data_IF_231858744984
#
_entry.id   IF_231858744984
#
_cell.length_a   1.000
_cell.length_b   1.000
_cell.length_c   1.000
_cell.angle_alpha   90.00
_cell.angle_beta   90.00
_cell.angle_gamma   90.00
#
_symmetry.space_group_name_H-M   'P 1'
#
loop_
_entity.id
_entity.type
_entity.pdbx_description
1 polymer ?
#
# COMPACT_ATOMS: atom_id res chain seq x y z
N UNK A 1 10.27 1.85 5.24
CA UNK A 1 10.73 3.49 6.11
C UNK A 1 11.96 4.35 4.92
N UNK A 2 13.08 3.37 5.16
CA UNK A 2 14.49 4.36 4.52
C UNK A 2 14.04 4.47 3.05
N UNK A 3 13.68 3.69 2.06
CA UNK A 3 13.46 4.21 0.71
C UNK A 3 12.58 4.85 0.48
N UNK A 4 11.67 5.14 1.73
CA UNK A 4 10.32 6.38 1.05
C UNK A 4 10.65 7.69 1.60
N UNK A 5 11.90 7.97 2.60
CA UNK A 5 12.49 8.84 3.08
C UNK A 5 13.36 9.38 1.92
N UNK A 6 14.22 8.63 1.37
CA UNK A 6 15.59 9.13 0.36
C UNK A 6 14.76 9.72 -0.23
N UNK A 7 13.42 9.22 -1.55
CA UNK A 7 12.47 10.18 -2.79
C UNK A 7 12.33 11.45 -1.80
N UNK A 8 11.45 11.28 -0.83
CA UNK A 8 11.53 12.98 -0.22
C UNK A 8 12.23 13.72 -0.40
N UNK A 9 13.37 13.44 0.48
CA UNK A 9 14.91 14.13 0.75
C UNK A 9 15.34 14.54 -0.94
N UNK A 10 15.39 13.72 -2.02
CA UNK A 10 15.83 13.85 -3.14
C UNK A 10 14.67 14.83 -3.88
N UNK A 11 13.54 14.80 -3.92
CA UNK A 11 12.00 15.34 -4.85
C UNK A 11 12.47 17.01 -3.88
N UNK A 12 13.00 17.06 -2.56
CA UNK A 12 13.06 18.02 -1.68
C UNK A 12 14.20 18.70 -2.43
N UNK A 13 15.33 18.14 -2.56
CA UNK A 13 16.86 18.91 -2.64
C UNK A 13 16.49 19.49 -4.58
N UNK A 14 15.71 18.93 -5.50
CA UNK A 14 15.07 19.18 -6.69
C UNK A 14 14.54 20.36 -6.66
N UNK A 15 13.61 20.60 -5.97
CA UNK A 15 12.25 21.56 -5.92
C UNK A 15 12.45 22.65 -5.41
N UNK A 16 13.97 22.77 -4.04
CA UNK A 16 14.54 23.80 -3.54
C UNK A 16 15.32 24.72 -4.01
N UNK A 17 16.11 24.54 -4.82
CA UNK A 17 16.47 25.88 -4.75
C UNK A 17 16.93 26.56 -4.88
N UNK A 18 16.05 27.53 -4.60
CA UNK A 18 14.99 28.92 -3.07
C UNK A 18 14.26 28.45 -2.92
N UNK A 19 13.69 28.70 -1.43
CA UNK A 19 12.61 27.81 -0.94
C UNK A 19 11.28 29.16 -1.26
N UNK A 20 10.57 28.72 -1.69
CA UNK A 20 9.11 29.40 -2.02
C UNK A 20 8.17 28.31 -1.77
N UNK A 21 7.10 28.58 -1.55
CA UNK A 21 5.55 27.99 -0.96
C UNK A 21 5.26 27.14 -1.98
N UNK A 22 5.11 27.71 -3.25
CA UNK A 22 5.08 26.71 -4.13
C UNK A 22 6.24 25.40 -4.32
N UNK A 23 7.26 26.02 -4.32
CA UNK A 23 8.18 24.89 -4.39
C UNK A 23 7.94 24.09 -2.85
N UNK A 24 8.17 24.14 -2.09
CA UNK A 24 7.00 23.26 -0.68
C UNK A 24 6.37 22.51 -1.06
N UNK A 25 4.85 23.63 -2.09
CA UNK A 25 3.84 22.11 -2.46
C UNK A 25 4.36 21.31 -3.34
N UNK A 26 4.86 21.65 -4.32
CA UNK A 26 5.61 20.61 -5.36
C UNK A 26 6.40 19.86 -4.70
N UNK A 27 7.00 19.59 -3.18
CA UNK A 27 7.49 18.77 -3.05
C UNK A 27 6.26 17.26 -2.65
N UNK A 28 5.53 18.12 -2.33
CA UNK A 28 3.90 17.20 -1.96
C UNK A 28 3.52 16.84 -2.99
N UNK A 29 3.01 17.44 -4.08
CA UNK A 29 2.59 16.61 -5.18
C UNK A 29 3.23 15.83 -5.88
N UNK A 30 4.74 15.65 -6.17
CA UNK A 30 5.46 14.76 -6.62
C UNK A 30 5.70 13.62 -6.01
N UNK A 31 5.87 13.66 -4.18
CA UNK A 31 6.02 12.59 -3.33
C UNK A 31 5.04 11.93 -3.62
N UNK A 32 3.37 12.28 -3.34
CA UNK A 32 2.32 11.44 -3.42
C UNK A 32 2.18 11.11 -4.42
N UNK A 33 2.52 10.91 -6.09
CA UNK A 33 2.50 10.61 -7.10
C UNK A 33 3.38 9.69 -7.26
N UNK A 34 4.61 9.25 -6.94
CA UNK A 34 6.02 8.78 -7.12
C UNK A 34 6.13 7.66 -6.02
N UNK A 35 5.49 7.89 -4.55
CA UNK A 35 5.47 6.96 -3.38
C UNK A 35 4.94 6.94 -2.48
N UNK A 36 4.34 8.27 -1.96
CA UNK A 36 3.58 8.66 -0.78
C UNK A 36 2.67 7.63 -0.92
N UNK A 37 1.25 8.17 -1.99
CA UNK A 37 0.25 7.59 -2.18
C UNK A 37 0.51 6.01 -1.65
N UNK A 38 1.23 5.08 -2.37
CA UNK A 38 1.71 3.56 -2.23
C UNK A 38 1.94 3.59 -0.72
N UNK A 39 3.21 4.16 -0.06
CA UNK A 39 3.37 4.46 1.21
C UNK A 39 1.91 3.82 1.96
N UNK A 40 1.08 5.28 1.75
CA UNK A 40 -0.15 5.46 2.53
C UNK A 40 -1.01 4.16 2.24
N UNK A 41 -1.09 3.31 1.37
CA UNK A 41 -2.02 2.21 1.01
C UNK A 41 -1.11 0.98 1.95
N UNK A 42 0.43 1.11 2.15
CA UNK A 42 0.65 -0.18 2.47
C UNK A 42 0.28 0.04 3.72
N UNK A 43 0.99 1.39 4.78
CA UNK A 43 0.18 1.45 6.29
C UNK A 43 -1.21 1.48 6.56
N UNK A 44 -2.40 1.15 5.32
CA UNK A 44 -3.71 1.24 5.54
C UNK A 44 -4.21 -0.32 5.64
N UNK A 45 -3.34 -0.55 5.24
CA UNK A 45 -3.11 -2.53 4.86
C UNK A 45 -3.07 -2.90 6.49
N UNK A 46 -1.86 -2.47 7.17
CA UNK A 46 -1.24 -3.00 7.93
C UNK A 46 -2.17 -3.49 9.46
N UNK A 47 -3.31 -2.81 9.84
CA UNK A 47 -4.23 -3.35 10.99
C UNK A 47 -4.93 -4.44 10.30
N UNK A 48 -5.45 -4.97 8.93
CA UNK A 48 -5.81 -5.90 8.94
C UNK A 48 -4.95 -6.98 8.52
N UNK A 49 -3.35 -6.62 8.23
CA UNK A 49 -2.26 -7.89 8.70
C UNK A 49 -2.45 -8.11 10.29
N UNK A 50 -2.14 -7.62 10.91
CA UNK A 50 -1.60 -7.55 12.25
C UNK A 50 -3.12 -8.26 12.57
N UNK A 51 -4.12 -8.92 12.28
CA UNK A 51 -5.37 -9.26 12.65
C UNK A 51 -5.48 -10.71 12.30
N UNK A 52 -4.12 -11.47 11.69
CA UNK A 52 -4.04 -12.91 10.86
C UNK A 52 -3.63 -13.50 12.32
N UNK A 53 -4.07 -14.37 12.66
CA UNK A 53 -3.69 -16.07 13.59
C UNK A 53 -2.41 -16.09 13.29
N UNK A 54 -1.37 -17.01 14.41
CA UNK A 54 -0.61 -17.41 13.58
C UNK A 54 -0.39 -18.74 12.62
N UNK A 55 -1.14 -19.60 12.68
CA UNK A 55 -1.64 -20.56 11.87
C UNK A 55 -1.90 -19.84 9.97
N UNK A 56 -2.92 -18.84 10.34
CA UNK A 56 -2.61 -17.94 8.53
C UNK A 56 -1.88 -17.53 8.38
N UNK A 57 -0.59 -16.74 9.21
CA UNK A 57 0.57 -16.18 8.51
C UNK A 57 1.39 -17.39 8.66
N UNK A 58 1.12 -18.75 8.49
CA UNK A 58 1.84 -19.66 8.63
C UNK A 58 1.88 -20.04 7.10
N UNK A 59 0.29 -20.33 6.94
CA UNK A 59 -0.23 -20.66 5.97
C UNK A 59 0.70 -19.40 4.95
N UNK A 60 0.01 -18.12 4.58
CA UNK A 60 1.01 -17.23 3.62
C UNK A 60 2.35 -17.50 3.89
N UNK A 61 3.01 -17.80 4.50
CA UNK A 61 4.43 -18.14 4.33
C UNK A 61 4.97 -18.91 3.72
N UNK A 62 4.19 -20.51 4.63
CA UNK A 62 4.69 -21.44 3.48
C UNK A 62 4.15 -21.89 2.01
N UNK A 63 3.40 -20.87 1.86
CA UNK A 63 2.84 -20.79 0.31
C UNK A 63 3.11 -19.81 -0.57
N UNK A 64 4.04 -19.13 -0.31
CA UNK A 64 4.89 -17.65 -0.37
C UNK A 64 3.89 -16.36 -0.19
N UNK A 65 2.56 -16.41 -0.48
CA UNK A 65 1.54 -15.66 -0.72
C UNK A 65 1.99 -14.36 -0.47
N UNK A 66 2.70 -13.51 0.58
CA UNK A 66 3.12 -12.93 0.78
C UNK A 66 4.30 -11.94 0.48
N UNK A 67 5.08 -13.35 -0.53
CA UNK A 67 5.74 -12.92 -1.66
C UNK A 67 6.13 -12.53 -3.12
N UNK A 68 4.64 -13.01 -3.18
CA UNK A 68 4.09 -13.00 -4.74
C UNK A 68 3.62 -11.92 -4.80
N UNK A 69 3.77 -11.13 -6.39
CA UNK A 69 2.60 -10.46 -7.10
C UNK A 69 2.29 -10.83 -8.38
N UNK A 70 1.19 -10.48 -8.28
CA UNK A 70 -0.03 -10.84 -9.90
C UNK A 70 0.72 -10.51 -11.05
N UNK A 71 1.21 -9.55 -10.70
CA UNK A 71 2.11 -9.22 -12.28
C UNK A 71 3.19 -9.92 -12.71
N UNK A 72 3.56 -10.89 -11.47
CA UNK A 72 4.80 -11.74 -11.93
C UNK A 72 3.88 -12.97 -12.44
N UNK A 73 2.68 -13.39 -12.16
CA UNK A 73 2.32 -14.57 -11.76
C UNK A 73 1.38 -14.46 -13.04
N UNK A 74 0.30 -13.29 -13.48
CA UNK A 74 -0.88 -13.44 -14.06
C UNK A 74 -1.82 -12.94 -13.02
N UNK A 75 -3.02 -12.19 -13.50
CA UNK A 75 -4.08 -11.69 -12.59
C UNK A 75 -4.82 -12.54 -12.31
N UNK A 76 -5.14 -12.26 -10.66
CA UNK A 76 -5.97 -13.07 -9.93
C UNK A 76 -4.92 -14.51 -9.67
N UNK A 77 -4.18 -14.81 -9.62
CA UNK A 77 -3.14 -15.90 -8.86
C UNK A 77 -2.88 -16.09 -7.81
N UNK A 78 -2.77 -14.96 -7.02
CA UNK A 78 -2.78 -14.64 -5.37
C UNK A 78 -3.94 -14.91 -4.89
N UNK A 79 -5.05 -14.35 -5.16
CA UNK A 79 -6.65 -14.46 -5.03
C UNK A 79 -6.84 -15.90 -4.97
N UNK A 80 -6.15 -16.99 -6.23
CA UNK A 80 -6.50 -18.16 -6.26
C UNK A 80 -6.00 -19.04 -5.10
N UNK A 81 -4.31 -18.62 -4.63
CA UNK A 81 -4.15 -18.82 -4.16
C UNK A 81 -4.18 -18.81 -2.11
N UNK A 82 -5.07 -17.74 -2.03
CA UNK A 82 -5.73 -17.35 -1.13
C UNK A 82 -6.89 -18.43 -0.66
N UNK A 83 -7.67 -18.67 -2.02
CA UNK A 83 -8.96 -19.05 -1.61
C UNK A 83 -8.06 -20.59 -1.73
N UNK A 84 -7.43 -20.98 -2.32
CA UNK A 84 -6.84 -22.99 -1.93
C UNK A 84 -6.88 -23.08 -0.32
N UNK A 85 -6.21 -21.82 -0.06
CA UNK A 85 -5.63 -21.83 1.41
C UNK A 85 -7.16 -22.27 2.63
N UNK A 86 -8.03 -21.77 2.03
CA UNK A 86 -9.45 -21.87 2.47
C UNK A 86 -9.71 -22.95 2.66
N UNK A 87 -9.24 -24.05 2.01
CA UNK A 87 -9.39 -25.74 1.79
C UNK A 87 -9.42 -26.27 2.75
N UNK A 88 -10.19 -27.20 3.48
CA UNK A 88 -9.93 -28.28 4.67
C UNK A 88 -8.09 -28.43 4.81
N UNK A 89 -7.29 -27.97 6.09
CA UNK A 89 -6.37 -28.64 6.07
C UNK A 89 -5.05 -27.54 5.01
N UNK A 90 -5.49 -26.27 4.54
CA UNK A 90 -5.11 -25.16 4.37
C UNK A 90 -4.66 -23.80 5.00
N UNK A 91 -5.51 -23.99 6.28
CA UNK A 91 -4.93 -22.92 7.28
C UNK A 91 -5.10 -21.45 6.78
N UNK A 92 -6.10 -21.59 6.10
CA UNK A 92 -6.34 -20.14 6.36
C UNK A 92 -8.47 -20.08 6.41
N UNK A 93 -8.61 -19.06 7.29
CA UNK A 93 -10.18 -19.16 7.95
C UNK A 93 -10.61 -17.95 6.87
N UNK A 94 -11.96 -18.08 6.45
CA UNK A 94 -12.73 -17.42 6.01
C UNK A 94 -12.97 -15.96 6.37
N UNK A 95 -12.73 -15.60 7.72
CA UNK A 95 -12.89 -14.73 8.88
C UNK A 95 -11.48 -13.70 8.61
N UNK A 96 -10.52 -14.26 8.07
CA UNK A 96 -9.15 -13.54 8.06
C UNK A 96 -8.54 -13.42 6.46
N UNK A 97 -9.17 -14.56 5.35
CA UNK A 97 -9.15 -13.70 4.29
C UNK A 97 -10.63 -12.46 4.03
N UNK A 98 -11.63 -12.13 4.55
CA UNK A 98 -12.63 -11.50 4.34
C UNK A 98 -12.04 -9.73 4.92
N UNK A 99 -11.11 -9.91 6.28
CA UNK A 99 -10.13 -9.26 6.61
C UNK A 99 -8.82 -8.40 5.66
N UNK A 100 -8.25 -9.79 5.17
CA UNK A 100 -7.22 -9.01 4.27
C UNK A 100 -7.66 -8.78 2.50
N UNK A 101 -8.70 -9.01 2.63
CA UNK A 101 -9.62 -8.31 1.21
C UNK A 101 -9.97 -6.98 1.46
N UNK A 102 -10.84 -6.79 2.82
CA UNK A 102 -11.30 -5.61 3.42
C UNK A 102 -10.32 -4.63 3.43
N UNK A 103 -9.27 -4.82 4.05
CA UNK A 103 -7.66 -4.11 4.32
C UNK A 103 -7.67 -3.75 2.93
N UNK A 104 -7.13 -4.96 1.81
CA UNK A 104 -6.70 -4.30 1.03
C UNK A 104 -7.76 -3.51 -0.19
N UNK A 105 -9.23 -3.44 0.03
CA UNK A 105 -9.74 -3.08 -0.87
C UNK A 105 -9.39 -1.23 -0.03
N UNK A 106 -9.44 -0.59 1.52
CA UNK A 106 -9.11 0.22 2.30
C UNK A 106 -7.64 0.91 1.61
N UNK A 107 -7.13 -0.06 1.71
CA UNK A 107 -5.89 0.97 0.96
C UNK A 107 -5.52 1.11 -0.34
N UNK A 108 -6.54 0.25 -1.11
CA UNK A 108 -6.90 1.17 -2.69
C UNK A 108 -7.69 2.28 -2.93
N UNK A 109 -8.28 2.39 -2.09
CA UNK A 109 -9.50 3.66 -1.46
C UNK A 109 -8.13 4.86 -1.19
N UNK A 110 -7.54 3.96 -0.30
CA UNK A 110 -5.91 5.54 0.02
C UNK A 110 -5.67 5.82 -1.11
N UNK A 111 -4.65 4.79 -1.54
CA UNK A 111 -4.36 4.95 -2.48
C UNK A 111 -4.39 6.08 -3.85
N UNK A 112 -5.95 5.83 -4.33
CA UNK A 112 -6.69 6.75 -5.16
C UNK A 112 -6.89 8.22 -4.81
N UNK A 113 -7.14 8.14 -3.58
CA UNK A 113 -7.50 9.31 -2.65
C UNK A 113 -5.72 10.40 -2.53
N UNK A 114 -4.97 9.47 -2.52
CA UNK A 114 -3.41 10.28 -2.21
C UNK A 114 -2.81 10.80 -3.72
N UNK A 115 -3.49 9.65 -4.71
CA UNK A 115 -3.12 10.21 -6.10
C UNK A 115 -3.72 11.17 -6.35
N UNK A 116 -5.13 11.59 -5.80
CA UNK A 116 -5.19 12.73 -6.30
C UNK A 116 -5.41 14.28 -5.59
N UNK A 117 -4.12 13.91 -5.01
CA UNK A 117 -3.01 15.15 -4.06
C UNK A 117 -3.30 15.99 -5.41
N UNK A 118 -3.91 17.52 -4.42
CA UNK A 118 -4.04 18.77 -5.45
C UNK A 118 -3.19 19.47 -5.51
N UNK A 119 -2.98 19.69 -7.17
CA UNK A 119 -1.77 20.27 -7.52
C UNK A 119 -1.46 21.43 -7.04
N UNK A 120 -2.33 22.15 -6.29
CA UNK A 120 -2.27 23.68 -5.92
C UNK A 120 -2.68 23.42 -4.45
N UNK A 121 -2.13 24.49 -3.77
CA UNK A 121 -2.29 24.78 -2.11
C UNK A 121 -3.96 24.90 -2.26
N UNK A 122 -4.33 25.66 -2.80
CA UNK A 122 -6.03 25.98 -2.82
C UNK A 122 -7.25 24.90 -2.87
N UNK A 123 -6.41 23.51 -3.43
CA UNK A 123 -7.26 22.47 -3.38
C UNK A 123 -7.31 21.32 -2.31
N UNK A 124 -6.24 21.82 -1.24
CA UNK A 124 -6.53 21.01 0.18
C UNK A 124 -7.60 22.15 0.70
N UNK A 125 -9.02 20.52 0.71
CA UNK A 125 -9.65 21.08 2.31
C UNK A 125 -9.09 20.77 3.86
N UNK A 126 -9.45 20.92 4.35
CA UNK A 126 -8.65 21.06 5.43
C UNK A 126 -9.72 20.89 6.48
#
# INVERSE_FOLDING_TARGET
GVPYAWLLCQIAAEEFGIPKKESVWNVNVRYQEQQGALFAKNLAMLPGALQCSAQGNECEFSQSIIFEDDSERGKGWLIGKLLLGLLPGGGLSFKYLKVLLDASSIGEKIFKHYMKYPKDPTGLKV
#
